data_IF_399022820565
#
_entry.id   IF_399022820565
#
_cell.length_a   1.000
_cell.length_b   1.000
_cell.length_c   1.000
_cell.angle_alpha   90.00
_cell.angle_beta   90.00
_cell.angle_gamma   90.00
#
_symmetry.space_group_name_H-M   'P 1'
#
loop_
_entity.id
_entity.type
_entity.pdbx_description
1 polymer ?
#
# COMPACT_ATOMS: atom_id res chain seq x y z
N UNK A 1 -11.29 -63.91 -5.69
CA UNK A 1 -11.09 -62.84 -4.72
C UNK A 1 -9.71 -62.15 -5.00
N UNK A 2 -9.23 -62.71 -5.22
CA UNK A 2 -7.68 -61.73 -5.60
C UNK A 2 -7.97 -60.58 -6.68
N UNK A 3 -8.27 -61.10 -7.84
CA UNK A 3 -8.86 -59.40 -8.52
C UNK A 3 -9.74 -58.82 -8.59
N UNK A 4 -10.71 -58.71 -8.15
CA UNK A 4 -11.96 -58.39 -7.17
C UNK A 4 -11.02 -57.27 -6.16
N UNK A 5 -10.29 -57.40 -5.50
CA UNK A 5 -9.33 -56.78 -4.65
C UNK A 5 -8.54 -55.65 -5.20
N UNK A 6 -7.85 -56.50 -6.30
CA UNK A 6 -7.25 -55.28 -6.66
C UNK A 6 -8.05 -54.28 -7.58
N UNK A 7 -8.96 -54.86 -8.32
CA UNK A 7 -9.73 -53.64 -9.03
C UNK A 7 -10.60 -52.55 -7.77
N UNK A 8 -10.67 -53.00 -6.82
CA UNK A 8 -11.36 -52.03 -5.86
C UNK A 8 -10.59 -50.77 -5.10
N UNK A 9 -9.13 -51.32 -5.15
CA UNK A 9 -7.75 -50.95 -4.83
C UNK A 9 -7.65 -50.25 -5.71
N UNK A 10 -7.27 -50.18 -7.21
CA UNK A 10 -7.47 -49.40 -8.30
C UNK A 10 -8.24 -48.04 -8.24
N UNK A 11 -9.69 -48.66 -7.94
CA UNK A 11 -10.64 -47.75 -7.74
C UNK A 11 -10.03 -47.00 -6.61
N UNK A 12 -10.03 -46.98 -5.74
CA UNK A 12 -9.60 -46.33 -4.31
C UNK A 12 -8.38 -45.08 -4.94
N UNK A 13 -7.47 -45.84 -5.62
CA UNK A 13 -6.50 -45.04 -5.69
C UNK A 13 -6.47 -44.04 -6.89
N UNK A 14 -7.48 -43.75 -7.35
CA UNK A 14 -8.05 -43.66 -8.91
C UNK A 14 -9.05 -42.06 -8.44
N UNK A 15 -9.58 -42.64 -7.28
CA UNK A 15 -10.49 -41.30 -6.37
C UNK A 15 -9.68 -40.30 -5.36
N UNK A 16 -8.40 -40.92 -4.76
CA UNK A 16 -7.62 -40.04 -4.68
C UNK A 16 -6.77 -39.62 -5.67
N UNK A 17 -6.71 -39.41 -7.00
CA UNK A 17 -5.80 -39.01 -7.69
C UNK A 17 -6.64 -37.55 -8.01
N UNK A 18 -7.94 -36.98 -7.98
CA UNK A 18 -8.72 -36.43 -7.85
C UNK A 18 -8.68 -34.74 -7.26
N UNK A 19 -7.33 -34.97 -6.41
CA UNK A 19 -7.37 -33.96 -5.74
C UNK A 19 -6.04 -33.18 -6.32
N UNK A 20 -6.05 -31.99 -5.99
CA UNK A 20 -5.07 -30.80 -6.12
C UNK A 20 -4.69 -30.46 -7.98
N UNK A 21 -5.71 -30.01 -9.01
CA UNK A 21 -5.68 -29.03 -9.56
C UNK A 21 -6.08 -27.58 -8.85
N UNK A 22 -4.99 -26.97 -8.28
CA UNK A 22 -5.14 -25.49 -7.70
C UNK A 22 -5.22 -25.04 -9.31
N UNK A 23 -6.07 -24.44 -9.37
CA UNK A 23 -6.07 -23.78 -10.48
C UNK A 23 -6.02 -21.98 -10.35
N UNK A 24 -4.86 -21.69 -11.45
CA UNK A 24 -4.94 -20.59 -11.30
C UNK A 24 -5.74 -19.76 -12.10
N UNK A 25 -6.25 -18.81 -11.46
CA UNK A 25 -7.71 -17.93 -12.01
C UNK A 25 -6.81 -16.76 -12.89
N UNK A 26 -7.24 -16.34 -13.96
CA UNK A 26 -7.39 -15.54 -15.18
C UNK A 26 -8.41 -14.80 -14.69
N UNK A 27 -8.40 -13.73 -15.62
CA UNK A 27 -9.96 -13.14 -15.43
C UNK A 27 -10.82 -13.51 -16.20
N UNK A 28 -10.20 -14.51 -17.48
CA UNK A 28 -10.98 -14.82 -18.25
C UNK A 28 -12.13 -16.46 -17.98
N UNK A 29 -11.39 -17.07 -17.42
CA UNK A 29 -11.91 -18.60 -16.71
C UNK A 29 -12.48 -18.34 -15.43
N UNK A 30 -12.02 -17.08 -14.71
CA UNK A 30 -13.33 -17.01 -13.29
C UNK A 30 -14.52 -17.27 -13.74
N UNK A 31 -15.14 -18.01 -13.01
CA UNK A 31 -16.87 -18.37 -12.97
C UNK A 31 -17.64 -17.15 -12.51
N UNK A 32 -17.99 -16.28 -13.35
CA UNK A 32 -18.71 -15.13 -12.66
C UNK A 32 -20.53 -15.37 -12.62
N UNK A 33 -20.38 -15.74 -11.10
CA UNK A 33 -21.81 -15.90 -10.93
C UNK A 33 -23.02 -15.14 -10.73
N UNK A 34 -22.75 -14.05 -10.67
CA UNK A 34 -23.44 -12.68 -10.53
C UNK A 34 -24.52 -12.76 -12.11
N UNK A 35 -23.07 -13.48 -12.94
CA UNK A 35 -23.93 -13.29 -14.21
C UNK A 35 -25.04 -14.06 -14.94
N UNK A 36 -25.18 -15.49 -13.82
CA UNK A 36 -26.10 -16.29 -14.32
C UNK A 36 -27.30 -16.19 -12.70
N UNK A 37 -26.40 -15.71 -12.03
CA UNK A 37 -27.67 -15.64 -10.73
C UNK A 37 -27.29 -14.18 -10.35
N UNK A 38 -28.22 -13.38 -10.70
CA UNK A 38 -28.36 -12.00 -9.77
C UNK A 38 -27.58 -11.46 -8.09
N UNK A 39 -28.28 -12.73 -7.38
CA UNK A 39 -28.47 -12.59 -6.21
C UNK A 39 -27.11 -12.82 -6.00
N UNK A 40 -26.15 -14.22 -6.24
CA UNK A 40 -24.74 -14.26 -6.10
C UNK A 40 -23.61 -13.40 -6.37
N UNK A 41 -23.10 -12.92 -5.10
CA UNK A 41 -21.99 -12.26 -5.84
C UNK A 41 -21.01 -12.70 -5.03
N UNK A 42 -20.43 -13.53 -4.71
CA UNK A 42 -19.24 -14.19 -3.92
C UNK A 42 -19.00 -15.58 -5.45
N UNK A 43 -17.73 -15.32 -5.57
CA UNK A 43 -17.17 -16.37 -6.56
C UNK A 43 -15.99 -17.22 -5.26
N UNK A 44 -16.50 -17.79 -5.58
CA UNK A 44 -15.56 -19.23 -4.57
C UNK A 44 -14.99 -20.44 -5.31
N UNK A 45 -14.45 -20.96 -6.23
CA UNK A 45 -14.62 -22.10 -7.16
C UNK A 45 -13.51 -23.16 -6.20
N UNK A 46 -12.51 -23.03 -5.55
CA UNK A 46 -12.30 -23.58 -4.79
C UNK A 46 -12.32 -24.14 -3.34
N UNK A 47 -13.59 -23.34 -3.08
CA UNK A 47 -14.58 -23.95 -1.95
C UNK A 47 -13.87 -23.47 -0.46
N UNK A 48 -13.11 -22.45 -0.49
CA UNK A 48 -12.05 -21.83 0.38
C UNK A 48 -13.20 -21.17 2.02
N UNK A 49 -14.24 -20.35 1.24
CA UNK A 49 -15.25 -20.20 1.97
C UNK A 49 -16.83 -21.23 2.04
N UNK A 50 -16.93 -21.19 3.32
CA UNK A 50 -17.98 -22.44 4.04
C UNK A 50 -19.43 -22.05 2.85
N UNK A 51 -20.39 -22.96 2.66
CA UNK A 51 -21.10 -22.45 1.89
C UNK A 51 -21.99 -21.58 2.81
N UNK A 52 -22.17 -21.47 4.11
CA UNK A 52 -22.85 -20.37 4.80
C UNK A 52 -22.30 -18.95 4.90
N UNK A 53 -21.16 -18.87 4.97
CA UNK A 53 -20.80 -17.38 4.74
C UNK A 53 -21.14 -17.16 3.22
N UNK A 54 -20.96 -18.08 2.55
CA UNK A 54 -21.10 -17.47 1.05
C UNK A 54 -22.45 -16.65 1.17
N UNK A 55 -23.28 -17.82 1.59
CA UNK A 55 -24.91 -17.30 1.49
C UNK A 55 -25.21 -16.06 2.64
N UNK A 56 -24.37 -15.72 3.54
CA UNK A 56 -24.40 -14.70 4.29
C UNK A 56 -23.99 -13.62 3.30
N UNK A 57 -22.69 -13.88 3.05
CA UNK A 57 -22.06 -12.94 2.14
C UNK A 57 -22.89 -12.49 0.91
N UNK A 58 -23.81 -13.32 0.34
CA UNK A 58 -24.36 -12.63 -1.01
C UNK A 58 -25.73 -11.96 -0.47
N UNK A 59 -26.35 -12.52 0.65
CA UNK A 59 -27.88 -11.74 0.96
C UNK A 59 -27.06 -10.49 1.47
N UNK A 60 -26.15 -9.97 2.06
CA UNK A 60 -25.76 -8.33 2.88
C UNK A 60 -25.49 -8.34 1.24
N UNK A 61 -24.60 -8.46 0.11
CA UNK A 61 -24.01 -7.95 -0.77
C UNK A 61 -25.67 -7.80 -2.13
N UNK A 62 -26.41 -8.69 -2.48
CA UNK A 62 -27.65 -8.66 -2.47
C UNK A 62 -28.82 -7.38 -2.05
N UNK A 63 -28.29 -7.49 -0.65
CA UNK A 63 -29.38 -6.21 -0.24
C UNK A 63 -28.71 -5.06 -0.68
N UNK A 64 -27.02 -4.49 -0.07
CA UNK A 64 -26.52 -3.76 -0.65
C UNK A 64 -26.97 -2.99 -2.19
N UNK A 65 -26.92 -3.93 -3.05
CA UNK A 65 -27.22 -3.54 -4.70
C UNK A 65 -28.52 -3.05 -4.78
N UNK A 66 -29.98 -3.65 -4.08
CA UNK A 66 -31.04 -3.07 -4.16
C UNK A 66 -31.16 -2.08 -3.55
N UNK A 67 -30.04 -1.61 -1.83
CA UNK A 67 -30.70 -0.45 -1.30
C UNK A 67 -30.06 0.96 -2.21
N UNK A 68 -29.08 0.37 -2.14
CA UNK A 68 -28.08 1.79 -2.61
C UNK A 68 -27.61 1.93 -3.98
N UNK A 69 -27.41 0.32 -4.74
CA UNK A 69 -27.33 0.22 -6.43
C UNK A 69 -25.70 0.15 -6.37
N UNK A 70 -25.17 -0.26 -5.46
CA UNK A 70 -23.60 -0.84 -5.20
C UNK A 70 -23.56 -2.47 -6.18
N UNK A 71 -23.30 -2.12 -7.42
CA UNK A 71 -22.25 -3.53 -7.99
C UNK A 71 -21.62 -4.31 -7.59
N UNK A 72 -21.53 -5.26 -7.11
CA UNK A 72 -20.11 -6.05 -6.02
C UNK A 72 -19.75 -7.75 -6.78
N UNK A 73 -18.66 -7.56 -6.58
CA UNK A 73 -17.93 -8.94 -7.09
C UNK A 73 -16.74 -9.25 -5.76
N UNK A 74 -17.47 -10.64 -5.07
CA UNK A 74 -16.39 -10.83 -3.92
C UNK A 74 -15.82 -11.89 -4.40
N UNK A 75 -14.67 -12.05 -4.88
CA UNK A 75 -13.90 -13.53 -5.12
C UNK A 75 -12.89 -13.98 -4.55
N UNK A 76 -12.87 -15.00 -4.07
CA UNK A 76 -12.08 -16.39 -3.10
C UNK A 76 -11.56 -17.28 -3.74
N UNK A 77 -9.86 -17.42 -3.85
CA UNK A 77 -9.59 -18.11 -4.82
C UNK A 77 -7.95 -18.65 -4.31
N UNK A 78 -7.83 -19.57 -4.26
CA UNK A 78 -6.55 -20.09 -4.17
C UNK A 78 -5.15 -19.86 -4.67
N UNK A 79 -5.29 -18.92 -5.96
CA UNK A 79 -4.23 -18.91 -7.03
C UNK A 79 -4.70 -17.68 -7.93
N UNK A 80 -4.01 -16.41 -8.45
CA UNK A 80 -4.62 -15.84 -9.38
C UNK A 80 -3.13 -15.60 -10.07
N UNK A 81 -3.67 -15.32 -11.90
CA UNK A 81 -2.35 -15.19 -12.29
C UNK A 81 -1.51 -13.77 -12.18
N UNK A 82 -0.66 -13.84 -12.27
CA UNK A 82 0.84 -12.85 -12.12
C UNK A 82 0.41 -12.76 -10.67
N UNK A 83 -0.28 -13.19 -9.99
CA UNK A 83 0.39 -13.24 -8.36
C UNK A 83 -0.02 -11.90 -7.67
N UNK A 84 -0.70 -10.97 -8.06
CA UNK A 84 -0.84 -9.24 -7.72
C UNK A 84 -2.00 -8.99 -7.88
N UNK A 85 -2.88 -8.78 -6.69
CA UNK A 85 -4.28 -8.77 -6.47
C UNK A 85 -4.58 -7.27 -6.69
N UNK A 86 -3.85 -6.32 -6.30
CA UNK A 86 -4.69 -5.20 -7.28
C UNK A 86 -4.75 -5.37 -8.91
N UNK A 87 -3.81 -5.94 -9.85
CA UNK A 87 -3.58 -5.75 -11.08
C UNK A 87 -5.01 -6.72 -11.54
N UNK A 88 -4.98 -7.64 -10.83
CA UNK A 88 -6.20 -8.46 -11.20
C UNK A 88 -7.63 -8.41 -10.66
N UNK A 89 -7.90 -7.09 -9.59
CA UNK A 89 -8.67 -6.64 -9.22
C UNK A 89 -9.54 -5.74 -10.25
N UNK A 90 -8.83 -4.90 -10.65
CA UNK A 90 -8.31 -3.73 -11.82
C UNK A 90 -8.62 -4.12 -12.91
N UNK A 91 -8.24 -4.94 -13.21
CA UNK A 91 -8.40 -6.15 -14.62
C UNK A 91 -9.98 -6.52 -14.82
N UNK A 92 -9.98 -7.18 -13.71
CA UNK A 92 -11.32 -7.89 -13.15
C UNK A 92 -12.56 -6.72 -13.57
N UNK A 93 -12.34 -5.67 -12.69
CA UNK A 93 -13.56 -4.58 -12.94
C UNK A 93 -13.37 -4.22 -13.86
N UNK A 94 -12.89 -3.79 -14.65
CA UNK A 94 -12.82 -3.06 -15.79
C UNK A 94 -13.33 -3.88 -17.42
N UNK A 95 -12.67 -5.00 -17.16
CA UNK A 95 -13.86 -5.93 -18.22
C UNK A 95 -14.92 -6.08 -17.92
N UNK A 96 -15.19 -6.38 -16.91
CA UNK A 96 -16.57 -6.68 -16.46
C UNK A 96 -17.39 -5.65 -16.41
N UNK A 97 -16.69 -4.43 -16.34
CA UNK A 97 -17.69 -2.68 -15.99
C UNK A 97 -18.23 -3.05 -14.96
N UNK A 98 -17.84 -3.81 -14.12
CA UNK A 98 -18.61 -3.79 -12.29
C UNK A 98 -18.92 -2.68 -11.90
N UNK A 99 -19.91 -2.29 -11.41
CA UNK A 99 -20.57 -0.69 -11.04
C UNK A 99 -21.76 -0.62 -12.31
N UNK A 100 -22.39 0.97 -11.74
CA UNK A 100 -23.39 1.34 -12.68
C UNK A 100 -22.33 2.42 -13.48
N UNK A 101 -23.63 3.47 -14.09
CA UNK A 101 -23.57 4.59 -14.54
C UNK A 101 -22.81 5.47 -13.67
N UNK A 102 -22.96 5.52 -12.26
CA UNK A 102 -22.50 6.50 -11.37
C UNK A 102 -20.92 5.92 -10.70
N UNK A 103 -20.42 4.80 -11.06
CA UNK A 103 -19.17 4.11 -11.18
C UNK A 103 -19.25 4.01 -9.43
N UNK A 104 -20.70 3.17 -9.33
CA UNK A 104 -20.48 2.50 -7.56
C UNK A 104 -20.46 0.82 -7.52
N UNK A 105 -19.31 0.62 -8.46
CA UNK A 105 -18.85 -0.61 -8.08
C UNK A 105 -17.90 -0.76 -6.85
N UNK A 106 -17.61 -2.18 -6.49
CA UNK A 106 -17.19 -2.70 -5.66
C UNK A 106 -16.14 -4.01 -6.02
N UNK A 107 -15.29 -4.73 -5.73
CA UNK A 107 -14.44 -5.46 -5.86
C UNK A 107 -13.74 -5.86 -4.34
N UNK A 108 -13.87 -7.17 -4.16
CA UNK A 108 -12.80 -7.84 -2.96
C UNK A 108 -12.64 -9.01 -3.31
N UNK A 109 -11.61 -9.11 -3.26
CA UNK A 109 -10.16 -10.27 -3.92
C UNK A 109 -9.69 -10.95 -2.79
N UNK A 110 -9.28 -11.86 -2.49
CA UNK A 110 -8.75 -12.98 -1.80
C UNK A 110 -7.85 -13.60 -2.45
N UNK A 111 -6.47 -13.63 -2.68
CA UNK A 111 -6.02 -15.11 -2.97
C UNK A 111 -4.83 -15.95 -1.81
N UNK A 112 -5.28 -16.88 -1.52
CA UNK A 112 -4.94 -17.61 -0.22
C UNK A 112 -3.69 -18.33 -0.56
N UNK A 113 -3.22 -18.56 -1.36
CA UNK A 113 -1.91 -19.46 -1.39
C UNK A 113 -0.55 -17.80 -2.24
N UNK A 114 -0.96 -16.56 -3.01
CA UNK A 114 -0.29 -15.80 -3.12
C UNK A 114 -0.29 -14.74 -2.18
N UNK A 115 -1.40 -14.62 -1.24
CA UNK A 115 -1.12 -14.40 0.55
C UNK A 115 -1.71 -12.64 0.21
N UNK A 116 -2.37 -12.03 -0.43
CA UNK A 116 -3.13 -10.79 -1.05
C UNK A 116 -4.04 -10.77 -1.38
N UNK A 117 -4.71 -9.41 -0.92
CA UNK A 117 -5.88 -9.02 -1.10
C UNK A 117 -6.00 -7.83 -1.45
N UNK A 118 -7.44 -7.22 -2.09
CA UNK A 118 -7.53 -5.98 -2.53
C UNK A 118 -8.83 -5.69 -2.28
N UNK A 119 -9.75 -4.46 -1.75
CA UNK A 119 -10.57 -4.18 -1.80
C UNK A 119 -10.59 -2.62 -2.74
N UNK A 120 -11.33 -3.19 -3.65
CA UNK A 120 -11.23 -2.06 -4.92
C UNK A 120 -12.55 -1.55 -5.16
N UNK A 121 -12.82 0.18 -5.33
CA UNK A 121 -13.34 0.89 -5.04
C UNK A 121 -13.79 1.60 -6.66
N UNK A 122 -15.14 1.77 -7.00
CA UNK A 122 -15.43 3.02 -8.36
C UNK A 122 -15.48 4.16 -7.41
N UNK A 123 -15.37 5.35 -8.39
CA UNK A 123 -15.34 6.89 -8.25
C UNK A 123 -16.64 6.99 -7.66
N UNK A 124 -17.86 6.82 -7.73
CA UNK A 124 -18.98 6.87 -7.06
C UNK A 124 -18.78 6.45 -6.00
N UNK A 125 -18.21 5.57 -5.22
CA UNK A 125 -18.11 5.03 -3.94
C UNK A 125 -16.87 5.79 -3.01
N UNK A 126 -16.19 6.55 -3.74
CA UNK A 126 -14.88 6.97 -2.86
C UNK A 126 -15.42 8.07 -1.81
N UNK A 127 -16.52 8.78 -2.03
CA UNK A 127 -17.08 9.80 -1.58
C UNK A 127 -17.52 8.80 0.21
N UNK A 128 -18.04 7.80 -0.14
CA UNK A 128 -18.90 7.12 1.22
C UNK A 128 -18.09 5.78 1.89
N UNK A 129 -17.00 5.76 1.00
CA UNK A 129 -16.04 4.47 1.00
C UNK A 129 -14.14 4.80 1.02
N UNK A 130 -13.89 5.74 1.28
CA UNK A 130 -12.34 5.78 0.55
C UNK A 130 -11.27 5.12 1.25
N UNK A 131 -9.94 5.15 0.30
CA UNK A 131 -9.19 4.03 0.62
C UNK A 131 -8.59 4.27 1.93
N UNK A 132 -9.04 5.14 2.63
CA UNK A 132 -8.71 5.14 4.42
C UNK A 132 -9.19 4.48 4.94
N UNK A 133 -10.52 4.10 4.73
CA UNK A 133 -11.84 3.70 5.38
C UNK A 133 -11.74 1.71 4.76
N UNK A 134 -11.23 1.79 3.89
CA UNK A 134 -11.03 0.43 3.16
C UNK A 134 -9.81 -0.23 4.08
N UNK A 135 -9.04 0.54 3.77
CA UNK A 135 -7.46 0.20 4.99
C UNK A 135 -7.69 -0.15 6.49
N UNK A 136 -8.49 0.85 7.01
CA UNK A 136 -8.77 0.73 8.32
C UNK A 136 -9.76 -0.56 9.00
N UNK A 137 -10.60 -1.37 7.71
CA UNK A 137 -11.28 -2.47 7.69
C UNK A 137 -10.85 -3.40 7.22
N UNK A 138 -9.38 -3.62 6.39
CA UNK A 138 -8.49 -4.60 6.37
C UNK A 138 -7.55 -4.93 8.06
N UNK A 139 -7.09 -3.72 8.19
CA UNK A 139 -6.74 -4.00 9.44
C UNK A 139 -6.82 -4.64 10.33
N UNK A 140 -8.10 -4.25 10.59
CA UNK A 140 -9.02 -4.21 11.84
C UNK A 140 -10.21 -5.70 11.77
N UNK A 141 -10.93 -6.37 10.60
CA UNK A 141 -11.34 -6.77 10.03
C UNK A 141 -11.19 -7.81 9.62
N UNK A 142 -10.20 -7.82 8.71
CA UNK A 142 -9.62 -8.77 7.71
C UNK A 142 -8.77 -9.74 7.94
N UNK A 143 -7.07 -8.74 7.99
CA UNK A 143 -5.83 -9.06 8.16
C UNK A 143 -5.37 -9.84 9.84
N UNK A 144 -6.14 -9.62 10.60
CA UNK A 144 -6.68 -10.66 11.85
C UNK A 144 -6.42 -12.00 11.64
N UNK A 145 -7.75 -12.20 11.21
CA UNK A 145 -8.42 -13.24 10.96
C UNK A 145 -7.51 -14.07 9.60
N UNK A 146 -6.91 -13.27 8.25
CA UNK A 146 -6.45 -13.87 7.87
C UNK A 146 -5.04 -14.55 7.76
N UNK A 147 -4.41 -13.60 9.20
CA UNK A 147 -3.00 -14.46 10.08
C UNK A 147 -3.29 -16.07 10.20
N UNK A 148 -4.59 -16.18 10.83
CA UNK A 148 -4.63 -17.71 11.27
C UNK A 148 -5.45 -18.29 10.53
N UNK A 149 -5.66 -17.93 9.04
CA UNK A 149 -6.08 -18.76 8.24
C UNK A 149 -7.83 -18.91 8.68
N UNK A 150 -8.59 -18.30 9.02
CA UNK A 150 -10.03 -18.29 9.11
C UNK A 150 -10.71 -17.22 8.20
N UNK A 151 -10.45 -17.91 7.26
CA UNK A 151 -10.95 -16.97 6.09
C UNK A 151 -12.60 -17.18 6.06
N UNK A 152 -13.42 -17.70 5.95
CA UNK A 152 -14.05 -17.17 6.57
C UNK A 152 -15.09 -16.18 7.81
N UNK A 153 -14.03 -15.91 8.39
CA UNK A 153 -14.56 -14.83 9.30
C UNK A 153 -13.85 -13.51 8.79
N UNK A 154 -12.59 -13.56 8.05
CA UNK A 154 -12.15 -12.84 7.79
C UNK A 154 -12.48 -11.75 6.56
N UNK A 155 -13.44 -12.67 5.57
CA UNK A 155 -14.32 -11.90 4.40
C UNK A 155 -15.77 -11.40 5.05
N UNK A 156 -16.45 -12.28 6.22
CA UNK A 156 -17.63 -11.90 6.42
C UNK A 156 -17.99 -10.59 6.98
N UNK A 157 -16.65 -10.60 8.17
CA UNK A 157 -16.54 -9.08 8.60
C UNK A 157 -16.00 -7.76 8.10
N UNK A 158 -15.20 -8.56 7.04
CA UNK A 158 -14.86 -7.34 5.69
C UNK A 158 -16.23 -6.51 5.34
N UNK A 159 -16.92 -7.99 4.47
CA UNK A 159 -18.15 -7.15 3.91
C UNK A 159 -19.21 -7.02 4.49
N UNK A 160 -19.43 -7.01 6.12
CA UNK A 160 -20.27 -6.74 6.88
C UNK A 160 -19.48 -5.37 7.40
N UNK A 161 -18.33 -5.05 7.52
CA UNK A 161 -17.99 -3.50 7.54
C UNK A 161 -18.13 -2.55 6.31
N UNK A 162 -17.87 -3.17 5.30
CA UNK A 162 -18.19 -2.46 4.49
C UNK A 162 -19.68 -2.20 3.44
N UNK A 163 -20.80 -3.16 3.78
CA UNK A 163 -21.77 -3.18 4.00
C UNK A 163 -22.30 -1.64 4.82
N UNK A 164 -22.01 -1.75 6.30
CA UNK A 164 -22.47 -0.90 7.04
C UNK A 164 -21.65 0.29 6.81
N UNK A 165 -20.63 0.85 6.46
CA UNK A 165 -20.23 2.17 6.25
C UNK A 165 -20.99 2.69 4.91
N UNK A 166 -21.54 2.01 4.05
CA UNK A 166 -22.22 2.29 2.55
C UNK A 166 -23.39 2.83 3.00
N UNK A 167 -24.00 1.56 3.93
CA UNK A 167 -25.37 2.71 4.98
C UNK A 167 -25.59 4.06 5.82
N UNK A 168 -24.20 4.30 5.92
CA UNK A 168 -23.87 5.13 6.72
C UNK A 168 -23.47 5.26 8.06
N UNK A 169 -22.89 3.95 8.35
CA UNK A 169 -22.40 3.48 9.67
C UNK A 169 -21.37 4.48 10.27
N UNK A 170 -21.22 5.58 10.27
CA UNK A 170 -20.00 5.84 10.56
C UNK A 170 -18.88 5.60 11.97
N UNK A 171 -19.63 4.62 12.33
CA UNK A 171 -18.84 4.22 13.54
C UNK A 171 -17.05 3.68 12.99
N UNK A 172 -17.24 3.57 12.16
CA UNK A 172 -15.61 3.43 11.76
C UNK A 172 -14.85 4.52 11.29
N UNK A 173 -15.67 5.44 11.14
CA UNK A 173 -15.09 6.49 10.27
C UNK A 173 -14.18 7.56 11.46
N UNK A 174 -15.45 7.46 12.99
CA UNK A 174 -14.95 8.31 13.90
C UNK A 174 -14.60 7.60 14.92
N UNK A 175 -13.87 6.10 14.67
CA UNK A 175 -13.29 5.53 15.92
C UNK A 175 -11.57 5.83 15.64
N UNK A 176 -11.37 6.94 16.35
CA UNK A 176 -10.25 7.30 16.28
C UNK A 176 -9.15 7.08 17.73
N UNK A 177 -9.87 5.96 18.30
CA UNK A 177 -9.53 5.22 19.57
C UNK A 177 -8.28 3.79 18.50
N UNK A 178 -8.50 4.22 17.78
CA UNK A 178 -7.19 3.45 17.56
C UNK A 178 -5.90 4.33 16.95
N UNK A 179 -5.34 4.63 18.65
CA UNK A 179 -4.25 4.68 19.12
C UNK A 179 -3.33 3.63 18.83
N UNK A 180 -1.94 3.31 18.24
CA UNK A 180 -1.66 2.37 18.49
C UNK A 180 -1.16 1.88 19.48
N UNK A 181 -1.24 1.02 20.42
CA UNK A 181 -0.98 0.36 21.25
C UNK A 181 0.69 0.26 21.35
N UNK A 182 1.54 1.22 20.75
CA UNK A 182 2.99 1.19 20.79
C UNK A 182 3.45 2.17 21.60
N UNK A 183 2.86 2.03 23.07
CA UNK A 183 3.67 3.16 24.18
C UNK A 183 5.38 2.85 23.51
N UNK A 184 6.10 2.13 22.98
CA UNK A 184 7.22 2.39 23.32
C UNK A 184 7.86 3.35 21.95
N UNK A 185 7.10 3.78 20.89
CA UNK A 185 7.64 4.72 19.89
C UNK A 185 8.33 6.13 20.71
N UNK A 186 7.32 6.82 21.29
CA UNK A 186 7.15 7.72 21.52
C UNK A 186 8.67 8.46 22.82
N UNK A 187 9.07 7.30 23.79
CA UNK A 187 10.64 7.80 24.22
C UNK A 187 11.38 7.67 22.58
N UNK A 188 11.43 6.76 22.31
CA UNK A 188 12.79 7.08 20.65
C UNK A 188 12.27 8.47 19.95
N UNK A 189 11.57 8.50 20.47
CA UNK A 189 11.78 10.40 19.01
C UNK A 189 11.56 11.54 19.94
N UNK A 190 11.17 11.09 21.54
CA UNK A 190 12.05 12.37 22.37
C UNK A 190 13.28 12.30 22.87
N UNK A 191 14.03 11.13 22.63
CA UNK A 191 15.37 10.65 22.82
C UNK A 191 16.21 11.33 21.58
N UNK A 192 15.62 11.20 20.38
CA UNK A 192 15.90 11.73 18.82
C UNK A 192 15.73 13.16 18.61
N UNK A 193 15.10 13.71 19.44
CA UNK A 193 14.58 15.46 19.94
C UNK A 193 15.27 15.78 20.40
N UNK A 194 15.84 14.96 21.62
CA UNK A 194 16.67 15.64 22.61
C UNK A 194 18.02 15.50 22.29
N UNK A 195 18.38 14.49 21.21
CA UNK A 195 19.63 14.45 20.79
C UNK A 195 20.18 15.48 19.49
N UNK A 196 19.05 15.91 19.04
CA UNK A 196 18.80 17.26 17.52
C UNK A 196 19.14 18.13 18.75
N UNK A 197 18.20 18.37 19.89
CA UNK A 197 18.57 19.30 20.39
C UNK A 197 19.23 19.86 20.94
N UNK A 198 20.07 19.11 21.42
CA UNK A 198 21.01 18.98 22.53
C UNK A 198 22.17 19.08 21.19
N UNK A 199 22.73 19.19 20.30
CA UNK A 199 23.23 18.67 18.74
C UNK A 199 23.46 20.02 18.33
N UNK A 200 22.26 20.73 18.64
CA UNK A 200 21.83 22.15 18.22
C UNK A 200 22.81 23.51 18.86
N UNK A 201 22.36 23.05 20.23
CA UNK A 201 22.93 24.00 21.20
C UNK A 201 24.88 24.07 21.32
N UNK A 202 24.86 22.69 21.66
CA UNK A 202 26.59 22.50 21.36
C UNK A 202 26.87 22.76 20.13
N UNK A 203 26.72 23.09 19.02
CA UNK A 203 26.63 23.65 17.54
C UNK A 203 26.82 25.00 18.14
N UNK A 204 25.80 25.70 18.35
CA UNK A 204 26.02 27.33 18.77
C UNK A 204 26.97 27.24 19.48
N UNK A 205 27.05 26.84 21.15
CA UNK A 205 28.07 26.95 21.85
C UNK A 205 29.48 27.08 21.58
N UNK A 206 29.79 25.72 20.39
CA UNK A 206 31.06 25.51 20.51
C UNK A 206 31.09 27.06 19.23
N UNK A 207 29.98 27.58 18.23
CA UNK A 207 30.54 28.39 17.21
C UNK A 207 30.80 29.43 17.79
N UNK A 208 29.94 29.92 18.86
CA UNK A 208 29.86 31.33 19.73
C UNK A 208 31.38 31.46 20.27
N UNK A 209 31.99 30.05 20.78
CA UNK A 209 33.67 29.91 21.48
C UNK A 209 34.48 29.82 20.00
N UNK A 210 34.27 29.68 18.75
CA UNK A 210 35.14 29.94 17.63
C UNK A 210 35.36 31.30 17.48
N UNK A 211 34.07 31.78 17.80
CA UNK A 211 34.08 33.50 17.01
C UNK A 211 34.52 34.50 18.27
N UNK A 212 34.75 34.55 19.43
CA UNK A 212 34.89 35.21 20.16
C UNK A 212 36.87 35.59 20.66
N UNK A 213 37.18 36.49 20.39
CA UNK A 213 38.48 36.63 20.61
C UNK A 213 39.26 36.11 21.95
N UNK A 214 40.14 36.00 21.99
CA UNK A 214 41.08 34.80 23.35
C UNK A 214 41.58 36.00 24.34
N UNK A 215 41.70 37.64 23.72
CA UNK A 215 42.52 37.95 24.06
C UNK A 215 41.64 39.24 24.99
N UNK A 216 40.05 39.98 24.35
CA UNK A 216 39.60 40.78 25.11
C UNK A 216 38.03 39.78 25.29
N UNK A 217 38.08 38.69 24.76
CA UNK A 217 36.37 38.36 24.92
C UNK A 217 35.51 38.49 23.94
N UNK A 218 35.30 39.76 23.00
CA UNK A 218 35.10 40.50 22.12
C UNK A 218 34.25 38.92 20.96
N UNK A 219 33.32 39.46 20.18
CA UNK A 219 32.74 38.42 19.24
C UNK A 219 31.34 39.15 18.44
N UNK A 220 31.76 39.66 17.04
CA UNK A 220 32.67 38.45 16.72
C UNK A 220 33.81 39.02 16.18
N UNK A 221 34.69 37.82 15.57
CA UNK A 221 36.00 38.10 15.29
C UNK A 221 35.80 38.21 13.31
N UNK A 222 36.60 39.45 12.74
CA UNK A 222 36.29 39.67 10.95
C UNK A 222 37.58 38.91 10.58
N UNK A 223 36.88 37.96 9.78
CA UNK A 223 38.00 37.22 8.69
C UNK A 223 38.68 38.47 7.63
N UNK A 224 40.20 38.42 7.41
CA UNK A 224 41.23 39.67 6.61
C UNK A 224 41.25 39.03 5.70
N UNK A 225 41.94 38.01 5.75
CA UNK A 225 42.85 37.11 4.67
C UNK A 225 42.47 35.81 4.57
N UNK A 226 42.94 35.13 3.76
CA UNK A 226 42.92 33.38 3.97
C UNK A 226 44.22 33.51 2.17
N UNK A 227 44.73 32.21 2.55
CA UNK A 227 45.52 31.58 2.00
C UNK A 227 45.77 30.16 1.66
N UNK A 228 45.84 29.69 0.28
CA UNK A 228 45.87 28.26 0.70
C UNK A 228 46.98 28.11 -0.39
N UNK A 229 47.63 26.85 0.35
CA UNK A 229 48.50 26.42 0.21
C UNK A 229 48.59 25.06 -0.70
N UNK A 230 48.63 24.86 -2.01
CA UNK A 230 48.62 23.05 -2.05
C UNK A 230 49.71 22.37 -2.09
N UNK A 231 49.54 21.07 -1.06
CA UNK A 231 50.93 20.10 -1.00
C UNK A 231 50.34 18.64 -2.05
N UNK A 232 51.12 18.67 -3.51
CA UNK A 232 50.68 18.46 -4.39
C UNK A 232 51.27 16.44 -3.95
N UNK A 233 52.48 17.32 -3.85
CA UNK A 233 52.73 15.21 -3.01
C UNK A 233 52.19 14.24 -1.78
N UNK A 234 51.16 15.13 -1.60
CA UNK A 234 50.38 14.65 -0.14
C UNK A 234 49.31 14.69 -0.71
N UNK A 235 48.61 15.62 -1.54
CA UNK A 235 47.14 15.40 -2.29
C UNK A 235 46.28 16.06 -1.34
N UNK A 236 46.81 17.25 -0.66
CA UNK A 236 46.30 18.20 0.58
C UNK A 236 46.44 19.72 0.11
N UNK A 237 45.11 20.08 -0.04
CA UNK A 237 45.09 21.65 0.46
C UNK A 237 44.89 22.27 1.95
N UNK A 238 45.91 22.94 2.18
CA UNK A 238 45.90 23.87 3.61
C UNK A 238 45.08 24.99 2.99
N UNK A 239 43.99 25.08 3.73
CA UNK A 239 43.53 26.65 3.98
C UNK A 239 43.77 27.26 5.15
N UNK A 240 44.29 28.42 5.56
CA UNK A 240 44.59 29.04 6.06
C UNK A 240 43.83 30.19 6.25
N UNK A 241 43.43 30.74 7.16
CA UNK A 241 42.32 31.96 7.53
C UNK A 241 42.74 33.08 8.89
N UNK A 242 42.05 33.87 8.30
CA UNK A 242 43.12 35.05 9.40
C UNK A 242 42.07 35.44 9.54
N UNK A 243 41.81 35.70 11.14
CA UNK A 243 40.60 36.77 11.84
C UNK A 243 41.64 37.50 12.73
N UNK A 244 40.55 39.23 12.55
CA UNK A 244 41.46 40.30 13.64
C UNK A 244 39.91 40.64 14.17
N UNK A 245 40.25 40.34 15.55
CA UNK A 245 39.47 41.53 16.50
C UNK A 245 39.15 42.99 16.39
N UNK A 246 37.92 43.30 15.99
CA UNK A 246 37.61 44.60 15.66
C UNK A 246 37.77 45.57 16.94
N UNK A 247 37.98 45.23 18.21
CA UNK A 247 38.23 46.21 19.27
C UNK A 247 39.47 46.28 19.91
N UNK A 248 40.42 44.88 19.72
CA UNK A 248 42.10 45.38 20.01
C UNK A 248 42.81 44.95 19.24
N UNK A 249 42.39 44.51 17.58
CA UNK A 249 43.18 44.04 16.62
C UNK A 249 44.17 42.90 16.63
N UNK A 250 44.18 41.94 17.75
CA UNK A 250 44.36 40.55 17.67
C UNK A 250 44.26 39.72 16.57
N UNK A 251 45.41 39.10 16.00
CA UNK A 251 44.89 37.99 14.70
C UNK A 251 44.98 36.67 15.16
N UNK A 252 44.01 35.52 14.78
CA UNK A 252 44.18 34.25 14.74
C UNK A 252 44.23 34.06 13.85
N UNK A 253 45.16 32.97 12.93
CA UNK A 253 45.36 31.94 11.86
C UNK A 253 44.35 30.72 12.88
N UNK A 254 43.45 30.31 11.57
CA UNK A 254 43.05 29.09 11.53
C UNK A 254 43.28 27.90 10.24
N UNK A 255 43.89 26.74 10.41
CA UNK A 255 44.42 26.06 9.20
C UNK A 255 42.89 24.95 9.65
N UNK A 256 42.90 24.58 8.47
CA UNK A 256 41.80 23.38 7.87
C UNK A 256 42.63 22.83 6.87
N UNK A 257 42.76 21.33 6.43
CA UNK A 257 43.14 20.45 5.39
C UNK A 257 41.95 20.20 4.42
N UNK A 258 42.43 20.16 3.45
CA UNK A 258 40.96 19.77 2.43
C UNK A 258 42.14 18.84 1.67
N UNK A 259 41.38 17.00 1.38
CA UNK A 259 41.76 16.55 0.14
C UNK A 259 42.00 17.00 -1.07
N UNK A 260 42.81 17.81 -1.58
CA UNK A 260 42.90 17.55 -3.56
C UNK A 260 41.86 17.26 -4.20
N UNK A 261 40.31 18.00 -4.80
CA UNK A 261 39.90 17.46 -5.36
C UNK A 261 40.00 17.31 -6.79
N UNK A 262 40.47 16.09 -7.77
CA UNK A 262 40.77 16.26 -8.72
C UNK A 262 39.31 15.96 -9.91
N UNK A 263 38.98 17.32 -9.73
CA UNK A 263 37.27 17.22 -10.28
C UNK A 263 37.14 16.08 -11.21
N UNK A 264 36.64 15.03 -11.30
CA UNK A 264 35.78 14.14 -12.25
C UNK A 264 34.64 14.30 -11.45
N UNK A 265 33.64 15.41 -11.60
CA UNK A 265 32.64 15.10 -11.38
C UNK A 265 31.64 14.34 -12.32
N UNK A 266 30.96 13.46 -11.13
CA UNK A 266 30.18 12.43 -11.59
C UNK A 266 28.68 13.23 -11.00
N UNK A 267 27.38 14.14 -12.08
CA UNK A 267 27.03 13.68 -12.94
C UNK A 267 25.63 13.58 -12.26
N UNK A 268 24.91 14.89 -12.34
CA UNK A 268 23.22 15.13 -11.97
C UNK A 268 22.48 14.35 -12.81
N UNK A 269 21.24 13.83 -12.32
CA UNK A 269 20.32 12.87 -12.51
C UNK A 269 19.44 13.87 -13.26
N UNK A 270 18.56 13.87 -14.45
CA UNK A 270 17.98 14.69 -15.39
C UNK A 270 16.45 14.28 -15.04
N UNK A 271 15.85 15.39 -15.05
CA UNK A 271 13.99 15.41 -14.15
C UNK A 271 13.67 14.02 -15.63
N UNK A 272 13.32 13.00 -15.35
CA UNK A 272 12.22 12.18 -16.61
C UNK A 272 10.76 13.14 -16.58
N UNK A 273 10.11 13.68 -17.42
CA UNK A 273 9.28 14.33 -18.07
C UNK A 273 8.73 13.00 -18.72
N UNK A 274 7.43 11.90 -18.34
CA UNK A 274 6.97 11.11 -19.16
C UNK A 274 5.61 11.41 -19.81
N UNK A 275 5.84 11.60 -20.82
CA UNK A 275 4.24 11.75 -21.62
C UNK A 275 3.18 10.56 -21.53
N UNK A 276 1.40 11.79 -21.30
CA UNK A 276 0.34 11.59 -21.50
C UNK A 276 -0.03 10.36 -22.23
N UNK A 277 -0.85 9.42 -22.45
CA UNK A 277 -1.17 8.94 -23.12
C UNK A 277 -3.18 8.65 -23.13
N UNK A 278 -3.67 9.33 -23.65
CA UNK A 278 -5.24 9.66 -23.70
C UNK A 278 -5.39 8.05 -25.13
N UNK A 279 -6.83 7.39 -24.16
CA UNK A 279 -7.22 6.97 -25.05
C UNK A 279 -8.05 6.11 -25.33
N UNK A 280 -8.90 5.54 -25.34
CA UNK A 280 -9.83 5.09 -26.56
C UNK A 280 -11.30 3.71 -26.13
N UNK A 281 -12.39 4.57 -25.75
CA UNK A 281 -13.63 3.80 -25.45
C UNK A 281 -13.85 3.06 -26.86
N UNK A 282 -14.39 1.85 -26.35
CA UNK A 282 -15.26 1.13 -27.33
C UNK A 282 -16.85 0.51 -26.73
N UNK A 283 -18.02 1.10 -27.01
CA UNK A 283 -19.04 0.36 -26.95
C UNK A 283 -19.05 -1.44 -27.28
N UNK A 284 -19.89 -2.08 -26.35
CA UNK A 284 -20.33 -3.53 -27.22
C UNK A 284 -21.58 -3.57 -26.70
N UNK A 285 -22.35 -4.07 -27.14
CA UNK A 285 -23.82 -4.48 -27.10
C UNK A 285 -24.47 -5.93 -26.69
N UNK A 286 -25.77 -5.92 -26.23
CA UNK A 286 -26.49 -6.24 -25.21
C UNK A 286 -26.68 -7.77 -25.89
N UNK A 287 -27.72 -8.11 -24.92
CA UNK A 287 -28.45 -9.83 -25.60
C UNK A 287 -28.19 -10.26 -23.68
N UNK A 288 -30.19 -10.29 -23.86
CA UNK A 288 -30.67 -10.89 -22.43
C UNK A 288 -30.50 -11.89 -22.06
N UNK A 289 -30.45 -12.66 -20.99
CA UNK A 289 -30.35 -13.51 -19.72
C UNK A 289 -30.63 -13.29 -18.39
N UNK A 290 -31.47 -13.56 -17.95
CA UNK A 290 -31.88 -13.56 -16.74
C UNK A 290 -30.97 -13.52 -15.61
N UNK A 291 -29.69 -13.75 -15.98
CA UNK A 291 -28.57 -12.91 -15.08
C UNK A 291 -28.29 -11.49 -14.64
N UNK A 292 -27.79 -11.48 -14.12
CA UNK A 292 -27.19 -10.14 -13.10
C UNK A 292 -26.33 -9.32 -14.60
N UNK A 293 -26.48 -8.25 -14.90
CA UNK A 293 -25.05 -7.65 -15.75
C UNK A 293 -24.44 -6.27 -15.11
N UNK A 294 -23.45 -5.90 -15.09
CA UNK A 294 -23.19 -4.93 -14.60
C UNK A 294 -23.21 -3.72 -15.84
N UNK A 295 -23.20 -2.62 -15.29
CA UNK A 295 -24.05 -1.34 -15.77
C UNK A 295 -22.67 -0.37 -16.03
N UNK A 296 -21.40 -1.22 -16.72
CA UNK A 296 -20.09 -0.77 -17.14
C UNK A 296 -19.60 0.66 -16.60
N UNK A 297 -19.32 0.29 -14.87
CA UNK A 297 -18.39 0.66 -14.42
C UNK A 297 -16.85 1.12 -14.51
N UNK A 298 -16.59 1.80 -14.05
CA UNK A 298 -14.94 1.79 -14.40
C UNK A 298 -14.19 2.27 -12.78
N UNK A 299 -12.68 1.98 -12.82
CA UNK A 299 -12.41 1.65 -11.71
C UNK A 299 -11.10 2.77 -11.70
N UNK A 300 -10.66 3.68 -11.53
CA UNK A 300 -9.79 4.58 -10.98
C UNK A 300 -8.15 4.68 -10.28
N UNK A 301 -8.71 3.18 -9.44
CA UNK A 301 -7.92 2.41 -8.56
C UNK A 301 -7.62 3.07 -7.14
N UNK A 302 -9.01 3.72 -7.18
CA UNK A 302 -9.09 3.95 -5.79
C UNK A 302 -9.32 2.57 -4.95
N UNK A 303 -9.40 2.36 -4.08
CA UNK A 303 -9.55 1.46 -3.02
C UNK A 303 -8.42 0.84 -2.09
N UNK A 304 -7.95 -0.26 -1.54
CA UNK A 304 -6.50 -0.68 -0.81
C UNK A 304 -6.50 -2.52 -0.64
N UNK A 305 -5.20 -2.39 -0.21
CA UNK A 305 -4.98 -3.92 -0.40
C UNK A 305 -3.61 -4.36 -0.07
N UNK A 306 -3.16 -5.53 -0.17
CA UNK A 306 -1.86 -5.88 0.46
C UNK A 306 -1.22 -7.24 0.60
N UNK A 307 -0.82 -7.57 1.35
CA UNK A 307 0.08 -9.09 1.74
C UNK A 307 0.22 -9.34 3.21
N UNK A 308 -0.24 -10.44 3.56
CA UNK A 308 -0.48 -11.16 4.51
C UNK A 308 -0.05 -12.33 4.83
#
# INVERSE_FOLDING_TARGET
>A
MKKAFCLFLLFLVCRSVQLLYAGTYTVDNLPMVYLQDKTKHVVNPDGILSAQTVQQMDSLLYRLETEKGVQSVVAVMERIDGGECYDFAITLGNKLGVGNRQNTGLIILLSTQDRCYQILTGEGLEGTLPDAICRRIENRRMVPYLKTGDWDTAMLQTVSAVCRVIHGDDSLLHDDSGQPTGTKGYGLMWLALAIVTGGFLISIYSNRKRNTCPRCGHSPMHRTNSQVRVDRFQGIEHHTVYYRCPKCGHTVSRSHDEPFDNGTGFGGFPPVAGPFHRGFGGGGFGGGFSGGSFGGGSFGGGGAGGKF
#
